data_IF_529875676497
#
_entry.id   IF_529875676497
#
_cell.length_a   1.000
_cell.length_b   1.000
_cell.length_c   1.000
_cell.angle_alpha   90.00
_cell.angle_beta   90.00
_cell.angle_gamma   90.00
#
_symmetry.space_group_name_H-M   'P 1'
#
loop_
_entity.id
_entity.type
_entity.pdbx_description
1 polymer ?
#
# COMPACT_ATOMS: atom_id res chain seq x y z
N UNK A 1 -28.57 -51.06 -4.03
CA UNK A 1 -27.22 -51.17 -4.05
C UNK A 1 -27.26 -49.85 -5.58
N UNK A 2 -28.06 -49.68 -6.20
CA UNK A 2 -28.11 -48.35 -6.81
C UNK A 2 -28.24 -46.79 -5.91
N UNK A 3 -28.25 -46.90 -5.08
CA UNK A 3 -28.54 -45.70 -4.04
C UNK A 3 -27.25 -45.49 -3.40
N UNK A 4 -26.23 -46.90 -2.61
CA UNK A 4 -25.02 -46.34 -2.45
C UNK A 4 -24.07 -45.89 -3.72
N UNK A 5 -24.05 -46.82 -5.02
CA UNK A 5 -23.49 -46.40 -5.45
C UNK A 5 -23.63 -44.60 -5.78
N UNK A 6 -24.40 -44.19 -5.86
CA UNK A 6 -25.09 -42.58 -6.69
C UNK A 6 -24.26 -41.88 -5.53
N UNK A 7 -24.32 -42.06 -3.87
CA UNK A 7 -23.94 -41.97 -2.95
C UNK A 7 -22.14 -42.19 -2.90
N UNK A 8 -21.14 -43.02 -3.31
CA UNK A 8 -19.99 -43.39 -3.41
C UNK A 8 -19.51 -42.03 -4.95
N UNK A 9 -20.61 -41.97 -5.54
CA UNK A 9 -20.48 -41.31 -6.97
C UNK A 9 -20.09 -39.70 -6.90
N UNK A 10 -21.40 -39.50 -6.29
CA UNK A 10 -21.43 -38.01 -5.17
C UNK A 10 -20.29 -37.98 -4.13
N UNK A 11 -19.55 -38.53 -3.17
CA UNK A 11 -18.74 -38.53 -2.33
C UNK A 11 -17.29 -38.76 -3.40
N UNK A 12 -17.15 -39.33 -4.03
CA UNK A 12 -16.05 -39.00 -5.05
C UNK A 12 -15.82 -37.79 -6.19
N UNK A 13 -16.97 -37.30 -6.48
CA UNK A 13 -17.43 -36.04 -7.03
C UNK A 13 -16.86 -34.70 -6.00
N UNK A 14 -17.17 -34.89 -4.56
CA UNK A 14 -16.71 -33.67 -3.52
C UNK A 14 -15.79 -33.81 -3.20
N UNK A 15 -14.83 -35.12 -3.14
CA UNK A 15 -12.93 -35.33 -3.22
C UNK A 15 -12.41 -34.77 -4.33
N UNK A 16 -12.85 -34.15 -5.48
CA UNK A 16 -12.18 -34.12 -6.76
C UNK A 16 -11.90 -32.56 -6.70
N UNK A 17 -11.98 -31.33 -5.60
CA UNK A 17 -12.06 -30.26 -5.91
C UNK A 17 -11.14 -29.80 -5.07
N UNK A 18 -9.49 -30.03 -4.87
CA UNK A 18 -8.35 -29.64 -4.36
C UNK A 18 -8.29 -28.20 -5.33
N UNK A 19 -8.95 -26.99 -4.11
CA UNK A 19 -8.45 -26.17 -5.00
C UNK A 19 -7.20 -25.72 -4.28
N UNK A 20 -6.38 -25.44 -5.22
CA UNK A 20 -4.87 -25.34 -5.48
C UNK A 20 -5.02 -23.27 -5.04
N UNK A 21 -4.31 -23.75 -3.43
CA UNK A 21 -4.54 -21.80 -3.00
C UNK A 21 -3.19 -21.75 -3.72
N UNK A 22 -3.45 -20.68 -4.29
CA UNK A 22 -1.62 -19.72 -4.33
C UNK A 22 -2.03 -18.78 -3.58
N UNK A 23 -0.44 -18.77 -2.40
CA UNK A 23 -0.60 -17.78 -1.84
C UNK A 23 0.23 -16.97 -2.53
N UNK A 24 0.12 -15.40 -2.51
CA UNK A 24 0.33 -14.25 -2.81
C UNK A 24 1.58 -14.02 -2.06
N UNK A 25 2.37 -14.76 -1.68
CA UNK A 25 3.42 -14.56 -0.44
C UNK A 25 4.61 -15.04 -1.23
N UNK A 26 4.62 -14.60 -2.22
CA UNK A 26 6.40 -15.03 -3.22
C UNK A 26 7.57 -13.83 -3.23
N UNK A 27 7.18 -12.73 -2.37
CA UNK A 27 8.05 -11.82 -2.56
C UNK A 27 8.59 -11.51 -0.75
N UNK A 28 9.88 -11.26 -1.17
CA UNK A 28 10.61 -11.09 0.41
C UNK A 28 9.88 -9.69 0.97
N UNK A 29 10.06 -8.99 2.21
CA UNK A 29 10.12 -7.87 2.32
C UNK A 29 9.03 -7.11 2.32
N UNK A 30 7.83 -8.02 2.33
CA UNK A 30 6.30 -7.63 2.30
C UNK A 30 5.98 -6.35 3.27
N UNK A 31 7.18 -5.82 4.11
CA UNK A 31 6.28 -4.45 4.69
C UNK A 31 6.38 -3.72 3.51
N UNK A 32 7.31 -3.67 2.43
CA UNK A 32 6.67 -2.47 1.47
C UNK A 32 5.48 -2.39 0.32
N UNK A 33 4.69 -3.06 1.35
CA UNK A 33 3.27 -3.53 0.88
C UNK A 33 2.24 -2.63 1.41
N UNK A 34 2.96 -2.53 2.55
CA UNK A 34 1.99 -2.18 3.73
C UNK A 34 1.17 -0.21 3.15
N UNK A 35 0.00 -0.62 3.63
CA UNK A 35 -0.77 1.02 3.54
C UNK A 35 0.12 1.55 4.91
N UNK A 36 0.87 2.52 4.45
CA UNK A 36 1.57 3.32 5.85
C UNK A 36 0.96 4.09 6.59
N UNK A 37 0.23 5.18 6.10
CA UNK A 37 -0.55 6.52 6.57
C UNK A 37 -2.30 5.79 6.93
N UNK A 38 -2.42 7.01 7.18
CA UNK A 38 -4.05 6.65 8.10
C UNK A 38 -5.18 7.09 7.32
N UNK A 39 -4.70 8.31 6.54
CA UNK A 39 -5.93 8.48 5.53
C UNK A 39 -6.10 7.38 4.26
N UNK A 40 -5.23 7.41 3.47
CA UNK A 40 -5.74 5.95 2.52
C UNK A 40 -6.01 4.79 3.12
N UNK A 41 -5.47 4.60 4.48
CA UNK A 41 -6.15 3.53 5.70
C UNK A 41 -7.74 3.11 6.26
N UNK A 42 -7.88 4.57 6.24
CA UNK A 42 -9.19 5.08 6.37
C UNK A 42 -10.25 4.64 4.60
N UNK A 43 -9.93 4.49 3.85
CA UNK A 43 -9.93 5.02 2.27
C UNK A 43 -10.14 3.07 1.38
N UNK A 44 -9.77 2.68 2.09
CA UNK A 44 -9.82 1.28 2.06
C UNK A 44 -8.59 0.44 1.21
N UNK A 45 -6.88 0.99 1.70
CA UNK A 45 -6.22 0.97 1.34
C UNK A 45 -6.02 1.56 -0.28
N UNK A 46 -7.06 2.99 -0.85
CA UNK A 46 -6.88 3.80 -1.86
C UNK A 46 -6.08 4.35 -1.61
N UNK A 47 -5.14 4.69 -2.55
CA UNK A 47 -5.04 6.37 -2.76
C UNK A 47 -4.23 6.76 -4.32
N UNK A 48 -3.61 5.54 -5.05
CA UNK A 48 -2.81 6.36 -6.10
C UNK A 48 -3.73 7.09 -6.72
N UNK A 49 -4.85 7.22 -7.33
CA UNK A 49 -5.68 8.31 -7.69
C UNK A 49 -5.67 9.41 -6.95
N UNK A 50 -5.19 9.48 -5.84
CA UNK A 50 -5.75 10.99 -5.03
C UNK A 50 -4.76 11.41 -4.54
N UNK A 51 -3.83 10.65 -4.00
CA UNK A 51 -1.78 10.85 -4.34
C UNK A 51 -1.80 12.96 -3.64
N UNK A 52 -2.38 13.06 -2.71
CA UNK A 52 -2.80 15.00 -2.58
C UNK A 52 -1.73 15.07 -1.19
N UNK A 53 -1.16 14.32 -0.47
CA UNK A 53 -0.69 14.66 0.77
C UNK A 53 1.13 13.81 0.45
N UNK A 54 1.77 14.28 2.17
CA UNK A 54 3.43 13.60 1.50
C UNK A 54 2.95 11.78 1.65
N UNK A 55 2.01 11.41 1.92
CA UNK A 55 2.02 9.85 1.78
C UNK A 55 2.21 9.54 -0.02
N UNK A 56 2.05 10.39 -0.74
CA UNK A 56 2.15 10.48 -1.98
C UNK A 56 3.20 9.86 -2.39
N UNK A 57 4.40 10.08 -1.75
CA UNK A 57 5.58 9.28 -1.79
C UNK A 57 5.59 7.37 -2.03
N UNK A 58 4.87 7.29 -1.00
CA UNK A 58 4.16 5.68 -1.29
C UNK A 58 3.44 5.29 -2.43
N UNK A 59 1.83 5.79 -2.57
CA UNK A 59 0.97 5.47 -2.92
C UNK A 59 0.96 5.71 -4.71
N UNK A 60 1.41 6.91 -5.00
CA UNK A 60 2.07 7.74 -6.60
C UNK A 60 2.69 8.78 -6.17
N UNK A 61 3.89 8.92 -6.10
CA UNK A 61 4.64 9.92 -6.49
C UNK A 61 4.96 10.75 -7.26
N UNK A 62 3.98 10.77 -8.39
CA UNK A 62 3.84 11.53 -9.42
C UNK A 62 2.40 12.62 -9.05
N UNK A 63 1.89 12.08 -8.07
CA UNK A 63 0.86 13.22 -7.12
C UNK A 63 1.77 14.68 -6.62
N UNK A 64 3.00 14.30 -6.22
CA UNK A 64 3.65 15.27 -5.16
C UNK A 64 3.94 16.54 -6.59
N UNK A 65 4.08 15.94 -7.77
CA UNK A 65 4.88 17.30 -9.05
C UNK A 65 2.94 18.12 -8.75
N UNK A 66 1.63 18.06 -8.44
CA UNK A 66 0.84 19.28 -7.84
C UNK A 66 0.30 19.74 -6.67
N UNK A 67 1.54 18.90 -6.12
CA UNK A 67 1.58 20.15 -4.33
C UNK A 67 2.45 20.77 -4.02
N UNK A 68 1.75 21.69 -3.55
CA UNK A 68 2.64 23.00 -3.20
C UNK A 68 3.50 23.27 -1.61
N UNK A 69 4.40 24.03 -0.96
CA UNK A 69 4.35 23.79 0.26
C UNK A 69 5.37 22.77 0.45
N UNK A 70 5.30 23.16 2.35
CA UNK A 70 6.24 21.71 2.98
C UNK A 70 4.95 20.94 3.58
N UNK A 71 5.45 19.43 4.09
CA UNK A 71 4.60 18.72 4.75
C UNK A 71 5.43 18.00 5.52
N UNK A 72 5.24 17.67 6.47
CA UNK A 72 5.93 16.44 7.82
C UNK A 72 5.07 15.47 8.02
N UNK A 73 5.32 14.50 8.50
CA UNK A 73 3.74 13.31 8.85
C UNK A 73 4.13 12.50 9.34
N UNK A 74 3.98 12.42 10.35
CA UNK A 74 4.51 10.66 10.85
C UNK A 74 3.19 9.63 11.41
N UNK A 75 2.63 8.68 10.79
CA UNK A 75 2.36 7.30 11.62
C UNK A 75 2.81 6.50 12.23
N UNK A 76 2.16 5.97 13.24
CA UNK A 76 2.34 4.84 14.09
C UNK A 76 1.28 3.62 13.92
N UNK A 77 1.40 2.77 13.97
CA UNK A 77 -0.08 1.87 13.64
C UNK A 77 0.04 0.27 14.38
N UNK A 78 -0.44 0.00 15.13
CA UNK A 78 -0.64 -1.40 15.95
C UNK A 78 -0.33 -2.66 15.10
N UNK A 79 0.68 -3.49 14.47
CA UNK A 79 -0.02 -3.99 13.51
C UNK A 79 -0.30 -5.49 13.93
N UNK A 80 -1.28 -6.07 13.13
CA UNK A 80 -1.40 -7.91 13.72
C UNK A 80 -2.27 -7.81 15.26
N UNK A 81 -2.94 -6.73 16.08
CA UNK A 81 -2.81 -6.57 17.49
C UNK A 81 -3.57 -8.03 17.96
N UNK A 82 -4.57 -8.86 17.21
CA UNK A 82 -4.72 -9.98 16.98
C UNK A 82 -3.83 -11.04 17.97
N UNK A 83 -2.37 -10.73 18.02
CA UNK A 83 -0.94 -11.75 18.12
C UNK A 83 -0.92 -11.18 19.10
N UNK A 84 -0.95 -10.48 20.28
CA UNK A 84 -0.62 -9.79 21.52
C UNK A 84 0.43 -9.39 21.33
N UNK A 85 1.34 -9.47 20.13
CA UNK A 85 2.61 -9.09 20.11
C UNK A 85 3.01 -7.65 19.75
N UNK A 86 4.31 -7.25 20.26
CA UNK A 86 4.65 -5.94 20.13
C UNK A 86 4.79 -5.60 18.69
N UNK A 87 3.83 -5.54 18.02
CA UNK A 87 3.90 -5.35 16.33
C UNK A 87 3.57 -3.90 16.42
N UNK A 88 4.83 -3.44 15.63
CA UNK A 88 4.29 -2.21 15.09
C UNK A 88 4.99 -1.86 13.68
N UNK A 89 4.16 -0.59 13.43
CA UNK A 89 4.56 -0.22 12.02
C UNK A 89 4.87 1.47 11.94
N UNK A 90 6.21 2.21 11.97
CA UNK A 90 5.90 3.11 11.78
C UNK A 90 6.47 4.00 10.51
N UNK A 91 5.58 4.92 10.23
CA UNK A 91 6.27 5.98 8.73
C UNK A 91 6.52 7.13 9.29
N UNK A 92 7.49 7.54 8.18
CA UNK A 92 7.74 9.47 8.67
C UNK A 92 7.61 9.46 7.03
N UNK A 93 6.77 10.46 6.70
CA UNK A 93 6.80 11.63 5.39
C UNK A 93 7.63 12.75 5.64
N UNK A 94 8.47 13.38 4.40
CA UNK A 94 8.41 14.85 3.95
C UNK A 94 8.50 15.38 2.81
N UNK A 95 8.17 16.24 2.23
CA UNK A 95 7.82 16.54 0.83
C UNK A 95 8.28 18.07 1.04
N UNK A 96 8.75 18.78 0.50
CA UNK A 96 8.66 20.20 -0.30
C UNK A 96 8.88 20.69 -1.57
N UNK A 97 8.23 21.70 -1.82
CA UNK A 97 8.21 22.12 -3.57
C UNK A 97 9.30 23.17 -3.56
N UNK A 98 9.94 22.57 -4.42
CA UNK A 98 11.26 24.07 -4.63
C UNK A 98 11.13 24.18 -6.03
N UNK A 99 11.23 25.76 -5.70
CA UNK A 99 10.98 26.39 -7.30
C UNK A 99 12.82 26.38 -7.96
N UNK A 100 13.23 26.13 -7.73
CA UNK A 100 14.76 25.87 -8.33
C UNK A 100 15.22 24.72 -8.85
N UNK A 101 13.71 23.81 -8.83
CA UNK A 101 14.14 22.52 -9.00
C UNK A 101 12.80 22.40 -10.52
N UNK A 102 12.13 23.25 -10.02
CA UNK A 102 10.58 22.88 -10.65
C UNK A 102 10.06 21.95 -10.17
N UNK A 103 9.74 21.27 -9.10
CA UNK A 103 10.00 20.01 -8.87
C UNK A 103 9.36 19.79 -6.91
N UNK A 104 8.88 19.12 -6.48
CA UNK A 104 8.75 18.25 -5.06
C UNK A 104 9.68 17.35 -4.60
N UNK A 105 10.56 17.51 -4.09
CA UNK A 105 11.39 16.54 -3.68
C UNK A 105 10.73 16.03 -2.17
N UNK A 106 10.97 14.64 -1.83
CA UNK A 106 10.22 14.02 -0.74
C UNK A 106 11.53 13.04 -0.30
N UNK A 107 10.83 12.54 1.10
CA UNK A 107 11.78 11.54 1.91
C UNK A 107 10.76 10.68 2.71
N UNK A 108 10.94 9.62 2.81
CA UNK A 108 10.28 8.68 3.72
C UNK A 108 11.14 7.84 4.55
N UNK A 109 10.62 7.61 5.71
CA UNK A 109 11.40 6.57 6.29
C UNK A 109 10.08 5.53 6.88
N UNK A 110 10.19 4.41 6.93
CA UNK A 110 9.51 2.96 6.98
C UNK A 110 10.37 2.45 8.07
N UNK A 111 9.80 1.86 8.98
CA UNK A 111 9.54 0.86 10.32
C UNK A 111 9.09 -0.17 10.44
N UNK A 112 9.20 -1.61 10.59
CA UNK A 112 8.49 -2.24 10.75
C UNK A 112 9.35 -3.44 12.20
N UNK A 113 8.59 -3.22 13.08
CA UNK A 113 8.66 -3.74 14.20
C UNK A 113 8.40 -4.91 14.02
N UNK A 114 8.99 -6.55 14.33
CA UNK A 114 8.84 -7.52 14.90
C UNK A 114 8.63 -8.18 16.11
N UNK A 115 9.04 -7.15 16.85
CA UNK A 115 9.13 -7.69 18.63
C UNK A 115 10.44 -8.40 18.76
N UNK A 116 10.80 -8.67 19.84
CA UNK A 116 11.74 -9.44 20.23
C UNK A 116 11.54 -11.27 20.71
N UNK A 117 12.68 -11.62 20.20
CA UNK A 117 12.67 -13.14 19.70
C UNK A 117 13.64 -13.82 20.55
N UNK A 118 13.35 -15.21 21.69
CA UNK A 118 14.14 -16.19 22.64
C UNK A 118 14.71 -16.97 21.30
N UNK A 119 15.69 -17.08 21.48
CA UNK A 119 16.95 -17.81 20.59
C UNK A 119 16.94 -18.99 21.74
N UNK A 120 16.36 -20.30 20.86
CA UNK A 120 16.72 -21.91 21.58
C UNK A 120 17.66 -22.23 20.99
N UNK A 121 18.43 -23.07 21.67
CA UNK A 121 19.15 -24.58 21.48
C UNK A 121 18.24 -25.66 20.49
N UNK A 122 19.48 -26.43 19.44
CA UNK A 122 18.66 -27.62 18.92
C UNK A 122 18.04 -28.38 20.06
N UNK A 123 18.55 -28.81 20.94
CA UNK A 123 18.56 -30.09 21.81
C UNK A 123 17.99 -29.67 23.00
N UNK A 124 17.66 -28.41 23.52
CA UNK A 124 17.18 -27.78 24.43
C UNK A 124 16.02 -26.37 24.43
N UNK A 125 15.04 -26.39 24.78
CA UNK A 125 14.03 -25.15 24.67
C UNK A 125 14.69 -23.99 25.49
N UNK A 126 15.92 -24.43 26.56
CA UNK A 126 16.58 -23.51 27.30
C UNK A 126 16.64 -22.30 26.48
N UNK A 127 16.54 -20.99 26.67
CA UNK A 127 16.72 -19.46 26.48
C UNK A 127 18.33 -19.61 26.26
N UNK A 128 18.78 -19.06 24.68
CA UNK A 128 20.40 -18.89 24.46
C UNK A 128 20.70 -17.40 24.61
N UNK A 129 19.34 -16.51 24.51
CA UNK A 129 19.84 -15.35 24.38
C UNK A 129 18.23 -14.55 23.60
N UNK A 130 18.46 -13.38 23.63
CA UNK A 130 17.25 -12.90 22.52
C UNK A 130 17.67 -11.87 21.42
N UNK A 131 17.05 -11.54 20.42
CA UNK A 131 17.23 -10.74 19.85
C UNK A 131 15.89 -10.05 19.16
N UNK A 132 15.87 -8.83 18.44
CA UNK A 132 15.24 -8.16 17.76
C UNK A 132 15.10 -7.93 16.15
N UNK A 133 14.14 -8.45 15.73
CA UNK A 133 13.69 -8.42 14.08
C UNK A 133 12.94 -7.21 13.76
N UNK A 134 13.59 -6.73 12.96
CA UNK A 134 12.61 -5.23 12.13
C UNK A 134 13.32 -5.26 10.56
N UNK A 135 12.20 -5.05 10.25
CA UNK A 135 12.62 -3.93 8.44
C UNK A 135 12.49 -2.96 8.32
N UNK A 136 13.60 -2.32 7.48
CA UNK A 136 13.35 -0.64 7.37
C UNK A 136 13.72 0.02 5.74
N UNK A 137 13.13 0.59 5.99
CA UNK A 137 12.94 1.41 4.44
C UNK A 137 13.29 3.21 4.56
N UNK A 138 14.29 3.14 3.44
CA UNK A 138 14.54 4.79 3.52
C UNK A 138 14.43 5.06 1.57
N UNK A 139 13.63 6.19 1.39
CA UNK A 139 13.04 6.38 0.02
C UNK A 139 12.89 8.44 0.19
N UNK A 140 13.92 8.10 -0.89
CA UNK A 140 14.11 9.47 -1.71
C UNK A 140 13.34 9.84 -2.76
N UNK A 141 12.82 10.95 -3.08
CA UNK A 141 11.57 10.99 -4.56
C UNK A 141 11.78 12.72 -4.89
N UNK A 142 11.54 12.04 -5.98
CA UNK A 142 11.32 13.54 -7.06
C UNK A 142 10.14 13.72 -8.04
N UNK A 143 9.54 14.79 -7.84
CA UNK A 143 8.14 14.70 -8.85
C UNK A 143 7.93 16.01 -9.35
N UNK A 144 8.03 16.18 -10.73
CA UNK A 144 7.59 17.23 -11.23
C UNK A 144 6.57 17.52 -12.58
N UNK A 145 6.04 18.26 -13.15
CA UNK A 145 4.92 18.72 -13.98
C UNK A 145 5.61 19.07 -15.49
N UNK A 146 4.96 17.48 -16.15
CA UNK A 146 5.32 17.74 -17.92
C UNK A 146 4.58 18.79 -18.54
N UNK A 147 3.62 18.76 -18.23
CA UNK A 147 2.22 19.61 -18.45
C UNK A 147 1.35 19.83 -17.49
N UNK A 148 0.39 21.25 -17.85
CA UNK A 148 -0.51 21.22 -16.39
C UNK A 148 -1.45 20.32 -15.76
N UNK A 149 -1.36 19.42 -16.97
CA UNK A 149 -2.47 18.07 -16.72
C UNK A 149 -1.58 16.92 -16.14
N UNK A 150 -0.14 16.66 -16.23
CA UNK A 150 0.53 15.56 -16.11
C UNK A 150 1.67 15.96 -14.77
N UNK A 151 1.66 14.95 -13.99
CA UNK A 151 2.77 14.82 -13.72
C UNK A 151 3.58 13.25 -13.46
N UNK A 152 4.71 13.56 -13.53
CA UNK A 152 5.78 12.27 -13.39
C UNK A 152 6.72 12.65 -11.83
N UNK A 153 6.57 11.33 -11.16
CA UNK A 153 7.32 10.68 -10.16
C UNK A 153 8.03 9.80 -10.13
N UNK A 154 9.28 9.97 -9.35
CA UNK A 154 10.31 8.81 -9.35
C UNK A 154 10.91 8.90 -7.66
N UNK A 155 11.47 7.54 -7.14
CA UNK A 155 11.56 7.28 -5.83
C UNK A 155 12.83 6.23 -5.98
N UNK A 156 13.75 6.57 -5.23
CA UNK A 156 14.83 5.46 -5.15
C UNK A 156 14.53 5.37 -3.55
N UNK A 157 15.07 4.24 -3.82
CA UNK A 157 14.30 3.98 -1.67
C UNK A 157 15.70 2.27 -1.74
N UNK A 158 16.84 2.52 -0.25
CA UNK A 158 17.48 1.44 0.34
C UNK A 158 16.64 0.51 1.22
N UNK A 159 16.57 -0.61 1.12
CA UNK A 159 15.53 -1.67 2.45
C UNK A 159 17.02 -2.42 2.86
N UNK A 160 16.47 -2.31 3.95
CA UNK A 160 17.78 -3.24 5.38
C UNK A 160 16.40 -3.70 6.05
N UNK A 161 16.63 -5.24 6.10
CA UNK A 161 16.06 -6.16 6.48
C UNK A 161 16.93 -7.12 7.86
N UNK A 162 16.64 -7.28 9.25
CA UNK A 162 17.18 -7.85 9.91
C UNK A 162 16.06 -8.88 10.07
N UNK A 163 16.25 -10.21 10.12
CA UNK A 163 15.38 -11.18 10.43
C UNK A 163 16.15 -12.30 11.69
N UNK A 164 17.15 -11.99 11.64
CA UNK A 164 17.89 -12.80 12.53
C UNK A 164 19.15 -12.36 13.03
N UNK A 165 20.09 -12.66 13.86
CA UNK A 165 21.32 -12.29 14.11
C UNK A 165 22.17 -13.48 14.34
N UNK A 166 21.48 -14.94 14.02
CA UNK A 166 22.37 -16.11 13.68
C UNK A 166 21.68 -16.89 12.81
N UNK A 167 22.05 -17.64 12.07
CA UNK A 167 21.79 -18.76 10.97
C UNK A 167 21.11 -19.75 11.97
N UNK A 168 20.32 -20.83 11.61
CA UNK A 168 19.76 -21.76 12.54
C UNK A 168 20.44 -22.96 11.72
N UNK A 169 20.30 -23.92 12.47
CA UNK A 169 20.67 -25.19 11.97
C UNK A 169 22.32 -25.51 11.40
N UNK A 170 22.08 -26.10 10.35
CA UNK A 170 23.42 -25.92 9.54
C UNK A 170 24.38 -24.75 8.83
N UNK A 171 22.93 -23.70 8.58
CA UNK A 171 22.89 -22.13 8.06
C UNK A 171 24.08 -21.39 8.49
N UNK A 172 25.46 -20.91 8.58
CA UNK A 172 26.20 -20.07 9.36
C UNK A 172 25.92 -18.85 8.16
N UNK A 173 25.46 -17.51 9.30
CA UNK A 173 25.14 -16.21 8.64
C UNK A 173 24.41 -15.74 9.05
N UNK A 174 24.05 -14.53 8.98
CA UNK A 174 23.43 -13.28 9.86
C UNK A 174 22.19 -13.27 8.56
N UNK A 175 20.73 -13.30 9.48
CA UNK A 175 19.68 -13.00 8.53
C UNK A 175 19.17 -11.46 8.31
N UNK A 176 20.30 -11.14 7.80
CA UNK A 176 20.05 -9.47 7.58
C UNK A 176 20.37 -9.31 5.78
N UNK A 177 19.94 -8.56 5.35
CA UNK A 177 19.69 -8.35 4.13
C UNK A 177 19.68 -6.53 3.38
N UNK A 178 20.64 -6.30 2.84
CA UNK A 178 20.46 -4.77 2.05
C UNK A 178 20.12 -4.74 0.41
N UNK A 179 18.76 -4.45 -0.16
CA UNK A 179 18.51 -4.09 -1.14
C UNK A 179 18.38 -2.57 -1.64
N UNK A 180 18.33 -2.37 -2.10
CA UNK A 180 17.86 -1.07 -3.45
C UNK A 180 16.80 -1.30 -4.21
N UNK A 181 15.48 -0.42 -4.32
CA UNK A 181 14.59 -0.50 -5.66
C UNK A 181 14.54 1.01 -5.86
N UNK A 182 13.45 1.03 -7.22
CA UNK A 182 13.23 2.11 -7.88
C UNK A 182 11.71 2.25 -7.76
N UNK A 183 10.92 3.45 -7.81
CA UNK A 183 9.66 3.28 -8.26
C UNK A 183 9.61 4.47 -9.29
N UNK A 184 8.64 4.26 -10.27
CA UNK A 184 8.29 5.44 -11.29
C UNK A 184 6.50 5.71 -11.63
N UNK A 185 6.17 6.54 -11.58
CA UNK A 185 4.80 7.02 -11.70
C UNK A 185 4.55 7.85 -12.35
N UNK A 186 3.22 7.86 -12.87
CA UNK A 186 2.55 8.98 -13.37
C UNK A 186 1.17 9.54 -13.01
N UNK A 187 0.73 10.88 -12.95
CA UNK A 187 -0.41 11.57 -12.64
C UNK A 187 -0.72 11.90 -13.81
N UNK A 188 -2.17 11.66 -14.08
CA UNK A 188 -3.18 12.16 -15.08
C UNK A 188 -4.02 13.45 -13.97
N UNK A 189 -3.94 14.83 -14.15
CA UNK A 189 -4.97 15.40 -13.73
C UNK A 189 -5.65 16.13 -14.80
N UNK A 190 -6.59 16.60 -15.23
CA UNK A 190 -7.15 17.48 -16.65
C UNK A 190 -7.94 18.57 -16.01
N UNK A 191 -7.38 19.31 -16.18
CA UNK A 191 -7.51 21.34 -15.88
C UNK A 191 -8.98 20.88 -16.99
N UNK A 192 -9.38 20.61 -17.73
CA UNK A 192 -10.58 20.65 -18.42
C UNK A 192 -11.18 18.88 -19.28
N UNK A 193 -11.65 18.28 -19.05
CA UNK A 193 -12.65 16.85 -19.30
C UNK A 193 -14.09 16.98 -19.68
N UNK A 194 -14.61 17.35 -21.06
CA UNK A 194 -15.82 17.11 -20.94
C UNK A 194 -16.21 15.86 -21.67
N UNK A 195 -17.43 14.87 -20.86
CA UNK A 195 -17.41 13.95 -21.55
C UNK A 195 -19.13 13.99 -22.32
N UNK A 196 -18.82 13.24 -23.40
CA UNK A 196 -19.51 14.09 -24.70
C UNK A 196 -20.89 13.50 -24.72
N UNK A 197 -21.28 12.58 -23.32
CA UNK A 197 -22.43 11.47 -23.19
C UNK A 197 -23.73 12.46 -22.17
N UNK A 198 -23.18 13.16 -21.34
CA UNK A 198 -23.23 14.13 -20.45
C UNK A 198 -23.32 15.39 -20.74
N UNK A 199 -22.03 15.90 -21.50
CA UNK A 199 -22.14 17.06 -21.59
C UNK A 199 -21.54 17.95 -20.30
N UNK A 200 -20.92 17.30 -19.25
CA UNK A 200 -20.76 17.61 -18.04
C UNK A 200 -19.19 18.05 -18.25
N UNK A 201 -18.78 18.52 -17.35
CA UNK A 201 -16.89 19.00 -17.45
C UNK A 201 -16.53 18.38 -16.03
N UNK A 202 -15.94 17.74 -16.03
CA UNK A 202 -15.08 16.76 -14.68
C UNK A 202 -13.65 17.14 -14.87
N UNK A 203 -13.28 17.97 -15.35
CA UNK A 203 -12.24 18.12 -14.69
C UNK A 203 -11.92 19.11 -13.94
N UNK A 204 -10.28 19.11 -13.23
CA UNK A 204 -10.12 19.32 -11.66
C UNK A 204 -11.21 18.63 -10.46
N UNK A 205 -11.88 17.85 -11.12
CA UNK A 205 -12.54 16.51 -10.38
C UNK A 205 -12.49 15.18 -10.51
N UNK A 206 -11.48 14.88 -11.82
CA UNK A 206 -10.91 13.68 -11.78
C UNK A 206 -9.72 13.43 -11.74
N UNK A 207 -8.70 12.33 -11.12
CA UNK A 207 -7.41 12.10 -11.51
C UNK A 207 -7.35 9.96 -11.50
N UNK A 208 -6.15 10.13 -12.32
CA UNK A 208 -5.95 8.98 -12.48
C UNK A 208 -4.05 8.97 -12.06
N UNK A 209 -3.78 7.57 -11.69
CA UNK A 209 -2.49 7.81 -11.30
C UNK A 209 -2.11 6.12 -11.80
N UNK A 210 -0.99 5.81 -11.95
CA UNK A 210 0.16 4.77 -12.67
C UNK A 210 0.89 4.65 -11.50
N UNK A 211 1.42 3.73 -10.62
CA UNK A 211 2.59 3.30 -10.44
C UNK A 211 3.11 2.15 -10.42
N UNK A 212 4.42 1.96 -10.80
CA UNK A 212 5.14 0.63 -10.60
C UNK A 212 5.98 0.79 -10.25
N UNK A 213 6.28 0.42 -8.58
CA UNK A 213 7.13 0.40 -7.61
C UNK A 213 8.01 -0.91 -7.32
N UNK A 214 9.25 -0.45 -6.33
CA UNK A 214 9.44 -1.85 -6.14
C UNK A 214 10.53 -2.27 -7.04
N UNK A 215 10.95 -1.55 -7.99
CA UNK A 215 11.98 -2.19 -9.00
C UNK A 215 13.07 -2.33 -8.71
N UNK A 216 13.20 -3.93 -8.53
CA UNK A 216 15.12 -3.92 -7.90
C UNK A 216 15.35 -5.50 -8.06
N UNK A 217 16.89 -5.52 -7.29
CA UNK A 217 17.51 -7.03 -7.67
C UNK A 217 16.67 -7.66 -6.38
N UNK A 218 16.55 -9.24 -6.71
CA UNK A 218 16.55 -9.96 -5.09
C UNK A 218 17.30 -9.67 -4.10
N UNK A 219 16.62 -10.08 -3.40
CA UNK A 219 17.14 -9.85 -1.90
C UNK A 219 17.76 -11.32 -1.44
N UNK A 220 18.86 -11.40 -0.76
CA UNK A 220 19.12 -13.05 -0.01
C UNK A 220 19.83 -12.25 1.33
N UNK A 221 19.43 -13.32 2.09
CA UNK A 221 20.11 -13.06 3.86
C UNK A 221 21.16 -14.04 4.07
N UNK A 222 21.57 -15.08 3.76
CA UNK A 222 22.58 -16.24 3.56
C UNK A 222 23.02 -16.72 2.32
N UNK A 223 22.12 -17.19 1.27
CA UNK A 223 22.98 -17.63 0.41
C UNK A 223 22.22 -17.16 -0.68
N UNK A 224 22.63 -16.58 -1.90
CA UNK A 224 22.30 -16.07 -3.13
C UNK A 224 21.28 -17.36 -4.06
N UNK A 225 21.61 -18.49 -3.72
CA UNK A 225 20.61 -19.62 -4.17
C UNK A 225 19.65 -19.19 -4.01
N UNK A 226 18.95 -18.71 -2.79
CA UNK A 226 17.93 -18.54 -2.16
C UNK A 226 17.57 -16.87 -2.10
N UNK A 227 18.04 -16.52 -2.72
CA UNK A 227 17.41 -14.92 -3.60
C UNK A 227 16.14 -14.80 -3.86
N UNK A 228 15.20 -14.11 -2.76
CA UNK A 228 13.44 -14.25 -3.21
C UNK A 228 14.02 -12.33 -4.12
N UNK A 229 12.18 -12.37 -5.21
CA UNK A 229 12.28 -11.21 -5.47
C UNK A 229 11.55 -9.86 -4.50
N UNK A 230 11.88 -8.87 -4.23
CA UNK A 230 11.35 -8.13 -3.94
C UNK A 230 9.74 -7.69 -4.08
N UNK A 231 8.60 -7.38 -3.41
CA UNK A 231 7.56 -7.45 -3.88
C UNK A 231 7.13 -6.16 -5.31
N UNK A 232 7.50 -6.31 -6.41
CA UNK A 232 7.26 -5.64 -7.65
C UNK A 232 5.90 -5.28 -7.37
N UNK A 233 5.42 -3.82 -7.62
CA UNK A 233 3.87 -3.95 -7.57
C UNK A 233 3.49 -3.10 -8.78
N UNK A 234 2.20 -3.09 -9.55
CA UNK A 234 2.07 -2.15 -10.04
C UNK A 234 0.35 -2.13 -9.44
N UNK A 235 0.30 -0.06 -9.71
CA UNK A 235 -0.68 0.30 -9.32
C UNK A 235 -1.53 0.94 -9.92
N UNK A 236 -2.89 0.91 -10.55
CA UNK A 236 -3.52 1.72 -11.30
C UNK A 236 -4.95 2.53 -10.52
N UNK A 237 -5.03 3.67 -10.01
CA UNK A 237 -5.88 4.23 -9.22
C UNK A 237 -6.68 5.77 -9.56
N UNK A 238 -7.82 5.85 -9.54
CA UNK A 238 -8.88 6.39 -9.98
C UNK A 238 -9.19 7.59 -8.62
N UNK A 239 -9.62 8.75 -8.72
CA UNK A 239 -10.08 9.72 -7.85
C UNK A 239 -10.79 9.95 -8.55
N UNK A 240 -12.41 10.23 -8.41
CA UNK A 240 -13.17 11.43 -8.75
C UNK A 240 -13.97 11.68 -7.43
N UNK A 241 -13.89 13.49 -7.04
CA UNK A 241 -14.78 14.44 -6.42
C UNK A 241 -16.28 14.59 -6.97
N UNK A 242 -17.21 13.41 -6.49
CA UNK A 242 -18.34 13.88 -6.42
C UNK A 242 -19.37 14.94 -6.67
N UNK A 243 -19.08 15.24 -5.75
CA UNK A 243 -19.68 17.01 -5.56
C UNK A 243 -18.31 18.06 -4.40
N UNK A 244 -18.46 19.04 -4.35
CA UNK A 244 -17.63 20.51 -3.35
C UNK A 244 -18.54 21.22 -3.32
N UNK A 245 -18.81 22.04 -2.55
CA UNK A 245 -19.77 23.09 -2.04
C UNK A 245 -18.74 23.78 -0.85
N UNK A 246 -19.10 24.92 -0.58
CA UNK A 246 -18.49 25.95 0.49
C UNK A 246 -18.43 25.37 1.39
N UNK A 247 -18.82 24.33 2.07
CA UNK A 247 -18.76 23.89 3.48
C UNK A 247 -18.23 22.27 3.14
N UNK A 248 -18.50 21.57 2.04
CA UNK A 248 -18.51 20.16 1.53
C UNK A 248 -17.81 19.79 0.92
N UNK A 249 -17.09 18.46 0.97
CA UNK A 249 -16.82 17.89 -0.32
C UNK A 249 -16.83 16.23 -0.39
N UNK A 250 -17.03 15.48 -1.01
CA UNK A 250 -17.20 13.99 -1.39
C UNK A 250 -16.29 13.58 -2.09
N UNK A 251 -15.11 12.99 -2.03
CA UNK A 251 -14.32 12.46 -3.08
C UNK A 251 -15.04 10.63 -3.25
N UNK A 252 -15.09 10.20 -4.13
CA UNK A 252 -14.66 8.86 -4.30
C UNK A 252 -13.17 8.08 -4.51
N UNK A 253 -12.43 6.86 -4.56
CA UNK A 253 -11.48 6.57 -4.90
C UNK A 253 -11.65 4.96 -5.10
N UNK A 254 -10.98 4.85 -6.24
CA UNK A 254 -10.80 3.35 -6.60
C UNK A 254 -9.37 2.68 -6.97
N UNK A 255 -8.82 1.90 -6.81
CA UNK A 255 -7.38 1.30 -6.75
C UNK A 255 -7.36 -0.19 -7.21
N UNK A 256 -6.66 -0.40 -8.21
CA UNK A 256 -6.27 -1.66 -8.48
C UNK A 256 -4.55 -1.93 -8.60
N UNK A 257 -4.08 -3.15 -7.79
CA UNK A 257 -2.65 -3.50 -7.66
C UNK A 257 -2.73 -4.94 -7.80
N UNK A 258 -1.34 -4.84 -8.53
CA UNK A 258 -0.82 -6.29 -8.80
C UNK A 258 0.88 -6.37 -8.61
N UNK A 259 0.80 -7.55 -7.91
CA UNK A 259 2.37 -8.24 -7.73
C UNK A 259 2.75 -8.86 -8.81
N UNK A 260 3.77 -8.11 -9.33
CA UNK A 260 4.23 -8.56 -10.31
C UNK A 260 5.73 -9.52 -10.18
N UNK A 261 5.44 -10.61 -9.47
CA UNK A 261 6.04 -11.90 -9.32
C UNK A 261 6.39 -13.06 -10.42
N UNK A 262 6.91 -13.59 -10.92
CA UNK A 262 6.38 -14.82 -12.13
C UNK A 262 7.70 -15.59 -11.83
N UNK A 263 7.38 -16.79 -11.64
CA UNK A 263 8.30 -18.01 -11.83
C UNK A 263 8.56 -18.50 -13.16
N UNK A 264 9.82 -19.09 -13.06
CA UNK A 264 10.11 -20.04 -14.33
C UNK A 264 9.16 -21.86 -14.14
N UNK A 265 9.09 -22.23 -15.23
CA UNK A 265 9.18 -23.46 -15.26
C UNK A 265 9.64 -24.47 -14.27
N UNK A 266 11.09 -24.14 -13.60
CA UNK A 266 12.34 -24.19 -12.45
C UNK A 266 11.45 -24.66 -11.49
N UNK A 267 10.37 -23.54 -11.33
CA UNK A 267 9.89 -22.60 -10.04
C UNK A 267 10.98 -21.82 -9.69
N UNK A 268 12.15 -21.26 -10.17
CA UNK A 268 13.00 -19.93 -10.18
C UNK A 268 12.08 -18.74 -9.94
N UNK A 269 12.65 -18.10 -9.10
CA UNK A 269 12.02 -16.53 -9.44
C UNK A 269 12.72 -15.52 -10.53
N UNK A 270 11.96 -14.78 -11.28
CA UNK A 270 12.69 -13.97 -12.16
C UNK A 270 12.61 -12.88 -12.24
N UNK A 271 13.51 -12.49 -12.65
CA UNK A 271 14.27 -10.87 -12.10
C UNK A 271 13.04 -9.61 -13.19
N UNK A 272 13.14 -8.36 -11.94
CA UNK A 272 12.20 -8.06 -11.71
C UNK A 272 11.95 -7.10 -13.54
N UNK A 273 12.72 -6.95 -13.73
CA UNK A 273 12.31 -6.26 -15.38
C UNK A 273 12.17 -7.21 -16.49
N UNK A 274 12.19 -8.57 -16.20
CA UNK A 274 11.17 -9.94 -17.20
C UNK A 274 9.82 -10.11 -16.26
N UNK A 275 9.87 -10.38 -14.93
CA UNK A 275 8.29 -10.40 -14.20
C UNK A 275 7.22 -9.11 -14.66
N UNK A 276 8.10 -7.98 -14.81
CA UNK A 276 7.00 -6.50 -15.07
C UNK A 276 6.27 -7.37 -16.23
N UNK A 277 7.24 -7.83 -16.97
CA UNK A 277 6.11 -8.33 -18.27
C UNK A 277 5.25 -9.98 -18.45
N UNK A 278 6.55 -10.73 -18.25
CA UNK A 278 5.82 -12.02 -17.72
C UNK A 278 4.44 -12.32 -17.04
N UNK A 279 4.09 -11.49 -15.44
CA UNK A 279 3.30 -11.25 -14.68
C UNK A 279 2.06 -11.31 -14.98
N UNK A 280 1.80 -10.61 -16.28
CA UNK A 280 0.74 -10.07 -16.83
C UNK A 280 -0.11 -10.90 -18.26
N UNK A 281 0.52 -12.63 -18.32
CA UNK A 281 0.22 -13.91 -18.52
C UNK A 281 0.47 -14.83 -18.61
N UNK A 282 1.54 -15.46 -17.45
CA UNK A 282 1.87 -16.42 -16.55
C UNK A 282 0.84 -17.51 -16.50
N UNK A 283 -0.50 -17.17 -16.60
CA UNK A 283 -1.74 -17.68 -15.41
C UNK A 283 -2.54 -17.76 -17.13
N UNK A 284 -3.77 -18.41 -17.04
CA UNK A 284 -4.97 -18.14 -17.26
C UNK A 284 -5.81 -16.60 -16.99
N UNK A 285 -5.70 -16.08 -18.01
CA UNK A 285 -6.86 -14.78 -17.99
C UNK A 285 -7.99 -14.45 -16.54
N UNK A 286 -8.37 -15.47 -16.41
CA UNK A 286 -9.47 -15.44 -15.36
C UNK A 286 -8.85 -15.64 -14.06
N UNK A 287 -8.08 -16.37 -13.79
CA UNK A 287 -6.57 -16.12 -13.06
C UNK A 287 -6.23 -15.07 -12.57
N UNK A 288 -5.70 -14.41 -13.55
CA UNK A 288 -4.93 -13.14 -13.72
C UNK A 288 -5.92 -12.09 -12.98
N UNK A 289 -7.36 -12.27 -13.49
CA UNK A 289 -8.32 -11.24 -12.87
C UNK A 289 -8.62 -11.56 -11.28
N UNK A 290 -8.65 -12.10 -11.03
CA UNK A 290 -7.95 -12.65 -10.06
C UNK A 290 -6.95 -12.51 -8.60
N UNK A 291 -5.91 -12.40 -9.05
CA UNK A 291 -4.36 -11.87 -8.50
C UNK A 291 -4.40 -10.06 -8.54
N UNK A 292 -5.84 -9.91 -8.94
CA UNK A 292 -6.01 -8.34 -8.60
C UNK A 292 -6.17 -8.24 -7.67
N UNK A 293 -6.13 -7.16 -7.02
CA UNK A 293 -6.34 -6.49 -5.37
C UNK A 293 -6.99 -5.31 -5.43
N UNK A 294 -8.41 -5.24 -5.49
CA UNK A 294 -9.07 -4.18 -5.25
C UNK A 294 -9.62 -3.54 -4.04
N UNK A 295 -9.29 -1.80 -3.73
CA UNK A 295 -9.38 -1.32 -3.03
C UNK A 295 -10.42 0.22 -3.10
N UNK A 296 -11.11 0.34 -2.78
CA UNK A 296 -12.33 1.62 -2.99
C UNK A 296 -12.22 2.16 -1.93
N UNK A 297 -12.59 3.41 -1.89
CA UNK A 297 -13.13 4.74 -0.20
C UNK A 297 -14.33 5.48 -1.03
N UNK A 298 -14.48 6.10 0.28
CA UNK A 298 -15.49 7.56 0.12
C UNK A 298 -14.88 8.41 1.50
N UNK A 299 -14.57 9.63 0.64
CA UNK A 299 -13.73 10.42 1.99
C UNK A 299 -14.73 11.75 1.58
N UNK A 300 -15.46 12.13 2.75
CA UNK A 300 -16.63 13.42 3.09
C UNK A 300 -15.58 14.30 3.97
N UNK A 301 -15.20 15.09 3.76
CA UNK A 301 -14.45 16.82 4.13
C UNK A 301 -15.92 17.76 4.73
N UNK A 302 -16.00 18.37 5.78
CA UNK A 302 -16.56 19.41 6.24
C UNK A 302 -16.23 20.59 7.06
N UNK A 303 -16.42 21.86 6.35
CA UNK A 303 -15.72 23.08 6.82
C UNK A 303 -15.08 23.64 5.98
N UNK A 304 -14.61 24.79 6.09
CA UNK A 304 -13.70 25.91 5.14
C UNK A 304 -12.40 25.92 5.36
N UNK A 305 -11.24 25.65 4.60
CA UNK A 305 -10.05 26.38 4.35
C UNK A 305 -9.66 27.18 5.52
N UNK A 306 -8.84 27.06 5.98
CA UNK A 306 -8.17 27.76 6.96
C UNK A 306 -8.71 27.97 8.37
N UNK A 307 -9.60 27.15 8.75
CA UNK A 307 -10.78 26.97 9.60
C UNK A 307 -10.66 25.64 10.11
N UNK A 308 -11.36 25.26 11.42
CA UNK A 308 -11.87 23.54 11.32
C UNK A 308 -12.09 22.88 10.45
N UNK A 309 -10.97 21.81 9.59
CA UNK A 309 -11.64 20.52 8.59
C UNK A 309 -12.15 19.53 9.07
N UNK A 310 -13.23 18.76 9.03
CA UNK A 310 -13.60 17.45 9.67
C UNK A 310 -13.69 16.59 8.43
N UNK A 311 -13.03 15.71 8.72
CA UNK A 311 -13.08 14.22 7.52
C UNK A 311 -13.68 12.94 8.38
N UNK A 312 -14.40 12.66 7.27
CA UNK A 312 -14.83 11.38 7.56
C UNK A 312 -14.88 10.41 6.32
N UNK A 313 -14.11 8.94 6.49
CA UNK A 313 -13.68 8.26 5.92
C UNK A 313 -14.66 6.59 6.12
N UNK A 314 -14.72 5.96 5.03
CA UNK A 314 -14.89 4.75 4.69
C UNK A 314 -14.24 4.01 3.55
N UNK A 315 -14.25 3.01 3.70
CA UNK A 315 -13.32 1.81 2.50
C UNK A 315 -13.86 0.52 2.70
N UNK A 316 -13.09 -0.07 1.13
CA UNK A 316 -13.65 -2.09 0.79
C UNK A 316 -12.26 -2.20 0.24
N UNK A 317 -11.88 -2.89 0.83
CA UNK A 317 -10.49 -3.80 0.57
C UNK A 317 -10.90 -5.13 0.23
N UNK A 318 -10.12 -5.76 -1.42
CA UNK A 318 -11.35 -7.22 -1.51
C UNK A 318 -9.58 -7.84 -2.53
N UNK A 319 -9.57 -8.93 -1.59
CA UNK A 319 -8.23 -9.75 -2.28
C UNK A 319 -9.57 -10.65 -2.55
N UNK A 320 -8.82 -11.70 -3.84
CA UNK A 320 -9.64 -13.08 -3.88
C UNK A 320 -9.28 -14.31 -3.31
N UNK A 321 -10.08 -15.39 -2.41
CA UNK A 321 -9.78 -16.15 -1.90
C UNK A 321 -9.09 -17.28 -2.10
N UNK A 322 -8.58 -17.13 -3.70
CA UNK A 322 -7.32 -18.15 -3.61
C UNK A 322 -5.85 -17.25 -3.72
N UNK A 323 -6.17 -15.96 -3.72
CA UNK A 323 -5.22 -15.21 -3.62
C UNK A 323 -4.61 -14.23 -2.09
N UNK A 324 -5.37 -14.69 -1.32
CA UNK A 324 -4.84 -14.13 0.03
C UNK A 324 -5.93 -14.04 1.05
N UNK A 325 -7.06 -14.00 0.08
CA UNK A 325 -8.48 -13.89 0.94
C UNK A 325 -8.61 -12.64 2.04
N UNK A 326 -7.69 -11.55 1.84
CA UNK A 326 -7.78 -10.35 2.16
C UNK A 326 -9.34 -9.62 2.51
N UNK A 327 -9.91 -9.62 3.19
CA UNK A 327 -11.45 -8.66 3.14
C UNK A 327 -12.07 -7.84 4.19
N UNK A 328 -11.42 -6.79 3.96
CA UNK A 328 -12.21 -5.82 5.49
C UNK A 328 -12.92 -4.50 4.71
N UNK A 329 -13.41 -3.56 6.13
CA UNK A 329 -13.88 -2.16 5.70
C UNK A 329 -13.18 -1.65 7.04
N UNK A 330 -12.83 -0.31 6.25
CA UNK A 330 -11.94 0.41 7.13
C UNK A 330 -12.93 1.88 7.41
N UNK A 331 -12.88 2.16 8.59
CA UNK A 331 -13.41 3.55 8.74
C UNK A 331 -12.27 4.55 9.40
N UNK A 332 -12.32 5.96 8.82
CA UNK A 332 -11.27 6.97 9.33
C UNK A 332 -11.76 8.29 9.65
N UNK A 333 -11.46 8.85 9.78
CA UNK A 333 -11.56 10.61 10.96
C UNK A 333 -10.17 11.18 10.61
N UNK A 334 -10.44 12.75 10.28
CA UNK A 334 -9.49 13.14 10.28
C UNK A 334 -10.11 14.78 10.65
N UNK A 335 -8.88 15.10 11.28
CA UNK A 335 -9.29 17.01 11.39
C UNK A 335 -7.99 17.74 10.99
N UNK A 336 -8.09 19.10 10.31
CA UNK A 336 -7.42 20.02 9.96
C UNK A 336 -7.61 21.10 10.74
N UNK A 337 -6.66 22.14 10.87
CA UNK A 337 -6.50 23.12 11.54
C UNK A 337 -5.18 24.08 11.50
N UNK A 338 -5.21 25.19 11.20
CA UNK A 338 -4.02 25.73 10.11
C UNK A 338 -3.30 24.76 9.71
N UNK A 339 -1.87 24.96 10.27
CA UNK A 339 -0.49 24.32 9.52
C UNK A 339 -0.52 22.34 10.22
N UNK A 340 -1.93 22.45 11.03
CA UNK A 340 -1.55 20.57 11.90
C UNK A 340 -2.55 20.01 11.22
N UNK A 341 -2.52 18.71 11.44
CA UNK A 341 -3.81 17.42 10.93
C UNK A 341 -3.53 16.56 11.89
N UNK A 342 -4.34 15.94 11.95
CA UNK A 342 -4.69 14.68 12.77
C UNK A 342 -5.73 13.59 11.82
N UNK A 343 -4.87 12.17 11.67
CA UNK A 343 -5.78 11.13 11.05
C UNK A 343 -5.52 10.16 12.08
N UNK A 344 -7.25 9.42 11.97
CA UNK A 344 -7.14 8.28 12.22
C UNK A 344 -7.91 7.29 11.26
N UNK A 345 -7.74 5.86 11.87
CA UNK A 345 -7.87 4.58 11.03
C UNK A 345 -8.18 3.21 11.19
N UNK A 346 -9.27 2.86 11.23
CA UNK A 346 -9.46 1.57 11.92
C UNK A 346 -9.74 0.33 10.86
N UNK A 347 -9.60 -0.94 11.04
CA UNK A 347 -9.32 -1.94 10.26
C UNK A 347 -10.80 -2.74 10.88
N UNK A 348 -11.70 -3.33 10.06
CA UNK A 348 -12.36 -4.40 10.84
C UNK A 348 -12.74 -5.57 9.61
N UNK A 349 -12.18 -6.83 10.15
CA UNK A 349 -12.75 -8.33 9.24
C UNK A 349 -14.40 -8.32 9.63
N UNK A 350 -14.78 -8.21 10.88
CA UNK A 350 -15.69 -8.96 11.98
C UNK A 350 -17.22 -9.16 10.56
N UNK A 351 -17.47 -8.25 9.68
CA UNK A 351 -18.57 -8.01 9.04
C UNK A 351 -18.47 -9.54 8.13
N UNK A 352 -17.12 -10.59 7.79
CA UNK A 352 -17.09 -11.48 6.89
C UNK A 352 -17.35 -12.44 7.42
N UNK A 353 -17.78 -13.66 6.91
CA UNK A 353 -17.83 -14.79 8.56
C UNK A 353 -16.29 -15.39 8.55
N UNK A 354 -16.13 -15.36 9.37
CA UNK A 354 -14.68 -15.99 10.35
C UNK A 354 -14.19 -14.61 10.43
N UNK A 355 -14.10 -13.86 10.56
CA UNK A 355 -13.62 -12.68 10.63
C UNK A 355 -13.32 -12.28 12.01
N UNK A 356 -13.92 -12.39 12.47
CA UNK A 356 -13.86 -12.22 14.26
C UNK A 356 -12.59 -12.46 14.66
N UNK A 357 -11.71 -13.11 13.73
CA UNK A 357 -10.53 -13.35 14.64
C UNK A 357 -9.01 -13.79 13.54
N UNK A 358 -9.58 -12.51 12.52
CA UNK A 358 -8.46 -12.39 11.41
C UNK A 358 -7.73 -11.37 11.76
N UNK A 359 -6.24 -11.63 11.78
CA UNK A 359 -5.19 -10.93 12.65
C UNK A 359 -4.76 -9.49 12.71
N UNK A 360 -5.33 -9.44 11.02
CA UNK A 360 -5.92 -7.56 10.57
C UNK A 360 -7.06 -7.11 11.36
N UNK A 361 -8.04 -7.97 12.12
CA UNK A 361 -9.17 -7.15 12.89
C UNK A 361 -8.68 -5.99 14.33
N UNK A 362 -8.73 -5.05 13.83
CA UNK A 362 -8.96 -3.90 15.57
C UNK A 362 -7.51 -3.75 15.01
N UNK A 363 -6.63 -3.31 13.73
CA UNK A 363 -5.75 -2.54 13.44
C UNK A 363 -5.88 -0.89 13.53
N UNK A 364 -5.25 -0.25 13.68
CA UNK A 364 -5.53 1.08 14.53
C UNK A 364 -4.20 2.02 13.65
N UNK A 365 -4.46 2.94 12.86
CA UNK A 365 -3.30 4.15 12.60
C UNK A 365 -3.81 5.08 13.19
N UNK A 366 -2.50 5.86 13.33
CA UNK A 366 -2.54 6.77 13.56
C UNK A 366 -1.46 8.13 13.02
N UNK A 367 -2.17 9.56 12.29
CA UNK A 367 -1.23 10.10 11.57
C UNK A 367 -1.44 11.27 12.28
N UNK A 368 0.04 12.22 12.36
CA UNK A 368 -0.22 13.72 12.92
C UNK A 368 0.71 14.32 11.53
N UNK A 369 0.31 15.34 11.05
CA UNK A 369 0.75 16.28 9.93
C UNK A 369 1.19 17.49 10.30
N UNK A 370 2.13 18.05 9.91
CA UNK A 370 2.36 19.41 9.94
C UNK A 370 3.01 19.89 8.34
N UNK A 371 1.77 21.30 7.53
CA UNK A 371 2.27 21.64 6.54
C UNK A 371 2.35 23.08 6.54
N UNK A 372 2.96 23.59 6.08
CA UNK A 372 3.49 24.94 5.95
C UNK A 372 3.90 25.47 4.58
N UNK A 373 3.05 26.80 4.07
CA UNK A 373 4.03 27.47 2.82
C UNK A 373 3.31 26.91 1.35
N UNK A 374 2.26 26.59 1.35
CA UNK A 374 1.68 25.91 0.60
C UNK A 374 0.87 27.11 0.12
N UNK A 375 0.26 27.59 -1.33
CA UNK A 375 -0.06 28.35 -1.41
C UNK A 375 -1.39 27.44 -2.02
N UNK A 376 -2.71 27.98 -1.27
CA UNK A 376 -3.96 27.61 -1.62
C UNK A 376 -4.57 27.46 -3.07
N UNK A 377 -4.38 26.85 -4.12
CA UNK A 377 -4.54 27.03 -5.55
C UNK A 377 -6.27 26.99 -5.41
N UNK A 378 -6.38 28.62 -5.83
CA UNK A 378 -8.48 29.03 -5.80
C UNK A 378 -8.20 28.32 -7.03
N UNK A 379 -9.28 27.28 -7.01
CA UNK A 379 -10.12 26.62 -7.88
C UNK A 379 -10.38 25.52 -8.06
N UNK A 380 -8.88 24.86 -7.60
CA UNK A 380 -8.92 23.10 -7.66
C UNK A 380 -9.55 22.61 -6.19
N UNK A 381 -11.21 22.69 -6.19
CA UNK A 381 -11.74 22.23 -4.97
C UNK A 381 -11.29 20.54 -4.84
N UNK A 382 -10.44 20.31 -3.79
CA UNK A 382 -9.98 19.22 -3.07
C UNK A 382 -10.32 20.02 -1.83
N UNK A 383 -10.33 19.91 -0.66
CA UNK A 383 -9.81 20.17 0.53
C UNK A 383 -8.58 19.74 0.63
N UNK A 384 -7.45 20.56 0.39
CA UNK A 384 -6.07 20.10 0.57
C UNK A 384 -5.54 19.83 2.57
N UNK A 385 -5.28 19.24 2.43
CA UNK A 385 -4.67 18.88 3.48
C UNK A 385 -3.52 19.88 3.51
N UNK A 386 -3.29 21.21 4.46
CA UNK A 386 -2.70 22.09 4.66
C UNK A 386 -1.08 22.40 3.78
#
# INVERSE_FOLDING_TARGET
MKIVFRLLMVSVMLMGIQQVTHAQGEAAVPFLLLAPDSRAGGLGESGAGLADNSAAIFWNPAGLAFQTGTELSITHSNWLPQFNLDLFYDYLTYREYMEDLSGTVSASVTYMNFGEFVRTGETSPDPLGTFRSFDAALTLGYATKLSPDWGIGFNFRIIHSRLADQGAGEEQGKGVATSVSFDVAAMWRPEKLVLPLIDEDIGNKFSVGVNLSNLGPKIYYIDRAQADPIPTNFRLGFAYRIFADEFNSLTYTLDFSKLLVSRDSSGASKEFYQAIFYAWGDKPFREELRDVVTSMGFEYWYGEPGDFLFALRTGYFYEDPSYGNRKFITFGAGIRYDIYGFDFSYITTDVFKGGENHPLSNTLRFSVLIGWGGVPESGRGLPRGI
#
